data_IF_217112390897
#
_entry.id   IF_217112390897
#
_cell.length_a   1.000
_cell.length_b   1.000
_cell.length_c   1.000
_cell.angle_alpha   90.00
_cell.angle_beta   90.00
_cell.angle_gamma   90.00
#
_symmetry.space_group_name_H-M   'P 1'
#
loop_
_entity.id
_entity.type
_entity.pdbx_description
1 polymer ?
#
# COMPACT_ATOMS: atom_id res chain seq x y z
N UNK A 1 3.47 3.31 2.12
CA UNK A 1 4.75 3.35 1.40
C UNK A 1 4.45 2.76 -0.05
N UNK A 2 5.17 3.34 -0.94
CA UNK A 2 4.51 2.75 -2.00
C UNK A 2 3.42 3.35 -3.08
N UNK A 3 2.53 2.50 -3.80
CA UNK A 3 1.50 3.43 -4.31
C UNK A 3 0.08 3.30 -4.60
N UNK A 4 0.14 2.74 -2.80
CA UNK A 4 -1.03 2.24 -2.60
C UNK A 4 -1.82 1.20 -2.88
N UNK A 5 -1.25 0.53 -3.50
CA UNK A 5 -1.71 -0.46 -4.50
C UNK A 5 -0.54 -1.62 -3.69
N UNK A 6 -1.97 -2.88 -3.95
CA UNK A 6 -1.05 -4.55 -3.62
C UNK A 6 0.08 -5.10 -4.38
N UNK A 7 1.26 -5.22 -4.51
CA UNK A 7 1.89 -5.96 -5.46
C UNK A 7 1.47 -6.94 -6.40
N UNK A 8 0.68 -7.40 -6.51
CA UNK A 8 -0.68 -8.46 -7.43
C UNK A 8 -0.90 -7.36 -8.22
N UNK A 9 -1.51 -6.48 -7.74
CA UNK A 9 -1.78 -5.28 -9.13
C UNK A 9 -0.61 -4.89 -10.04
N UNK A 10 0.24 -4.91 -9.98
CA UNK A 10 1.37 -5.14 -11.35
C UNK A 10 1.60 -3.52 -11.68
N UNK A 11 1.62 -3.79 -13.17
CA UNK A 11 2.25 -2.40 -13.88
C UNK A 11 1.15 -1.16 -13.83
N UNK A 12 1.28 -0.09 -13.27
CA UNK A 12 0.72 1.14 -13.79
C UNK A 12 0.63 1.27 -12.40
N UNK A 13 0.04 0.04 -11.40
CA UNK A 13 -0.65 0.33 -10.01
C UNK A 13 0.30 0.12 -8.97
N UNK A 14 0.73 -1.25 -9.18
CA UNK A 14 2.06 -1.51 -7.92
C UNK A 14 3.66 -0.77 -7.96
N UNK A 15 4.03 -0.76 -6.65
CA UNK A 15 5.27 0.21 -6.59
C UNK A 15 7.02 -0.86 -6.86
N UNK A 16 7.41 -0.97 -7.62
CA UNK A 16 8.07 -1.24 -8.00
C UNK A 16 9.80 -1.16 -8.16
N UNK A 17 11.04 -2.62 -7.71
CA UNK A 17 12.27 -2.40 -8.05
C UNK A 17 12.79 -3.03 -9.21
N UNK A 18 13.73 -2.77 -10.34
CA UNK A 18 14.15 -3.08 -11.01
C UNK A 18 15.30 -2.82 -11.39
N UNK A 19 16.51 -3.47 -12.31
CA UNK A 19 17.54 -3.11 -12.61
C UNK A 19 18.24 -2.95 -11.40
N UNK A 20 18.10 -4.19 -10.40
CA UNK A 20 19.49 -3.97 -9.25
C UNK A 20 20.73 -4.05 -9.58
N UNK A 21 21.88 -3.21 -9.42
CA UNK A 21 22.66 -3.04 -9.05
C UNK A 21 23.81 -3.49 -8.25
N UNK A 22 24.79 -3.85 -7.40
CA UNK A 22 25.72 -4.07 -6.42
C UNK A 22 27.25 -2.90 -6.85
N UNK A 23 27.44 -2.23 -6.21
CA UNK A 23 28.88 -2.24 -6.47
C UNK A 23 29.53 -2.64 -5.64
N UNK A 24 30.96 -3.07 -6.02
CA UNK A 24 31.35 -3.97 -6.02
C UNK A 24 32.90 -3.61 -5.63
N UNK A 25 33.95 -3.76 -6.69
CA UNK A 25 35.17 -3.01 -6.44
C UNK A 25 35.56 -2.24 -7.57
N UNK A 26 36.29 -0.66 -7.12
CA UNK A 26 36.52 0.24 -8.10
C UNK A 26 35.14 1.20 -8.68
N UNK A 27 33.83 1.02 -7.99
CA UNK A 27 33.02 1.69 -8.24
C UNK A 27 32.44 1.16 -9.64
N UNK A 28 32.83 -0.32 -10.06
CA UNK A 28 32.07 -0.96 -10.34
C UNK A 28 30.67 -1.63 -10.19
N UNK A 29 29.83 -1.57 -10.90
CA UNK A 29 28.33 -1.79 -10.96
C UNK A 29 28.46 -3.61 -11.71
N UNK A 30 27.81 -4.19 -10.77
CA UNK A 30 27.46 -5.34 -11.60
C UNK A 30 25.62 -5.74 -10.61
N UNK A 31 25.03 -6.76 -11.75
CA UNK A 31 23.52 -7.09 -11.87
C UNK A 31 23.39 -7.82 -10.60
N UNK A 32 22.31 -7.34 -9.53
CA UNK A 32 21.71 -8.83 -9.23
C UNK A 32 21.50 -9.38 -9.84
N UNK A 33 22.05 -10.77 -9.49
CA UNK A 33 21.60 -12.09 -10.29
C UNK A 33 20.68 -12.91 -9.70
N UNK A 34 20.72 -12.93 -8.03
CA UNK A 34 19.27 -13.59 -6.58
C UNK A 34 19.10 -12.30 -6.04
N UNK A 35 17.66 -12.06 -5.91
CA UNK A 35 17.30 -11.81 -4.99
C UNK A 35 16.27 -12.17 -4.29
N UNK A 36 16.48 -12.61 -2.50
CA UNK A 36 15.82 -12.98 -1.80
C UNK A 36 14.90 -12.68 -1.55
N UNK A 37 13.48 -12.89 -1.31
CA UNK A 37 12.57 -11.81 0.01
C UNK A 37 12.03 -12.41 0.82
N UNK A 38 12.64 -11.39 1.85
CA UNK A 38 11.95 -12.36 3.33
C UNK A 38 11.17 -11.46 3.74
N UNK A 39 9.51 -11.72 3.77
CA UNK A 39 8.70 -11.25 4.29
C UNK A 39 8.90 -11.46 6.00
N UNK A 40 9.35 -10.17 6.74
CA UNK A 40 8.88 -10.18 8.34
C UNK A 40 8.19 -9.87 8.91
N UNK A 41 6.61 -8.86 7.63
CA UNK A 41 5.93 -8.28 8.63
C UNK A 41 4.97 -9.86 8.69
N UNK A 42 3.89 -9.58 10.00
CA UNK A 42 3.12 -10.24 10.46
C UNK A 42 2.09 -10.66 9.74
N UNK A 43 1.79 -9.79 9.05
CA UNK A 43 0.12 -9.86 8.09
C UNK A 43 0.26 -9.09 6.85
N UNK A 44 0.08 -10.06 5.74
CA UNK A 44 -0.03 -9.60 4.48
C UNK A 44 -0.64 -9.21 3.87
N UNK A 45 -2.21 -8.79 4.90
CA UNK A 45 -3.34 -7.97 5.07
C UNK A 45 -3.26 -6.42 4.47
N UNK A 46 -1.68 -6.07 5.18
CA UNK A 46 -1.36 -4.84 4.95
C UNK A 46 0.21 -4.30 4.40
N UNK A 47 0.41 -5.54 3.58
CA UNK A 47 1.42 -5.23 2.71
C UNK A 47 1.92 -6.51 1.42
N UNK A 48 2.33 -6.69 0.62
CA UNK A 48 3.12 -7.64 0.15
C UNK A 48 4.08 -7.39 -0.69
N UNK A 49 5.00 -8.39 -1.29
CA UNK A 49 6.17 -8.23 -2.13
C UNK A 49 5.84 -9.63 -2.78
N UNK A 50 6.01 -9.79 -4.65
CA UNK A 50 6.36 -10.25 -5.10
C UNK A 50 7.31 -9.75 -6.01
N UNK A 51 8.06 -11.19 -5.73
CA UNK A 51 9.53 -11.30 -6.96
C UNK A 51 8.88 -12.26 -8.26
N UNK A 52 8.92 -11.25 -9.74
CA UNK A 52 9.38 -12.09 -10.77
C UNK A 52 10.33 -11.80 -11.27
N UNK A 53 10.71 -12.48 -12.58
CA UNK A 53 11.47 -12.53 -13.91
C UNK A 53 10.67 -12.15 -15.34
N UNK A 54 11.31 -11.74 -15.87
CA UNK A 54 11.45 -11.39 -17.52
C UNK A 54 12.55 -11.36 -18.20
N UNK A 55 12.76 -11.79 -19.23
CA UNK A 55 14.28 -11.92 -20.57
C UNK A 55 14.88 -10.43 -20.53
N UNK A 56 13.75 -9.26 -20.73
CA UNK A 56 14.03 -8.18 -20.83
C UNK A 56 14.12 -7.26 -20.01
N UNK A 57 13.76 -7.60 -18.61
CA UNK A 57 13.68 -6.49 -17.60
C UNK A 57 15.12 -7.75 -16.52
N UNK A 58 15.04 -8.33 -16.56
CA UNK A 58 15.67 -9.53 -15.23
C UNK A 58 14.75 -9.90 -14.26
N UNK A 59 15.43 -10.10 -12.93
CA UNK A 59 14.24 -10.31 -11.59
C UNK A 59 13.81 -8.61 -11.33
N UNK A 60 13.22 -8.58 -11.23
CA UNK A 60 12.33 -7.25 -10.52
C UNK A 60 11.33 -7.70 -9.34
N UNK A 61 10.72 -6.93 -8.54
CA UNK A 61 9.97 -7.32 -7.53
C UNK A 61 9.28 -5.64 -7.30
N UNK A 62 7.64 -5.96 -7.09
CA UNK A 62 6.67 -5.53 -6.92
C UNK A 62 6.05 -5.46 -5.41
N UNK A 63 6.22 -4.08 -4.74
CA UNK A 63 6.03 -4.00 -3.25
C UNK A 63 4.69 -3.37 -3.32
N UNK A 64 4.05 -3.38 -2.15
CA UNK A 64 2.77 -2.51 -1.78
C UNK A 64 1.82 -2.95 -0.94
N UNK A 65 0.47 -2.14 -0.04
CA UNK A 65 -0.04 -2.73 0.31
C UNK A 65 -1.11 -1.18 0.22
N UNK A 66 -2.61 -1.79 0.53
CA UNK A 66 -3.56 -0.70 0.42
C UNK A 66 -3.11 0.46 0.92
N UNK A 67 -3.60 1.57 0.29
CA UNK A 67 -3.51 3.11 0.47
C UNK A 67 -4.52 2.73 1.66
N UNK A 68 -4.08 3.04 3.03
CA UNK A 68 -4.50 2.77 4.37
C UNK A 68 -5.59 3.97 4.20
N UNK A 69 -6.76 3.23 4.05
CA UNK A 69 -8.35 3.74 3.81
C UNK A 69 -8.35 5.60 4.59
N UNK A 70 -8.74 5.65 3.53
CA UNK A 70 -8.62 7.36 3.64
C UNK A 70 -8.92 7.91 5.37
N UNK A 71 -7.83 8.41 6.15
CA UNK A 71 -8.53 8.96 7.06
C UNK A 71 -9.80 9.94 7.13
N UNK A 72 -10.83 9.30 6.32
CA UNK A 72 -11.83 10.42 7.39
C UNK A 72 -11.73 10.50 8.38
N UNK A 73 -10.81 11.82 8.58
CA UNK A 73 -10.74 12.88 10.16
C UNK A 73 -12.08 12.02 10.77
N UNK A 74 -11.42 11.28 12.05
CA UNK A 74 -12.75 10.93 12.99
C UNK A 74 -13.87 12.31 13.12
N UNK A 75 -13.63 13.03 13.48
CA UNK A 75 -13.58 14.67 12.91
C UNK A 75 -15.27 14.55 11.87
N UNK A 76 -15.38 14.42 10.77
CA UNK A 76 -16.30 13.90 9.61
C UNK A 76 -17.06 13.36 10.51
N UNK A 77 -16.81 12.15 10.73
CA UNK A 77 -17.61 10.38 10.93
C UNK A 77 -18.74 11.08 12.39
N UNK A 78 -17.64 11.67 13.38
CA UNK A 78 -18.37 11.82 14.54
C UNK A 78 -18.99 13.49 14.33
N UNK A 79 -19.00 14.25 13.40
CA UNK A 79 -19.98 15.41 12.99
C UNK A 79 -21.34 14.63 12.47
N UNK A 80 -21.40 13.93 11.71
CA UNK A 80 -22.62 13.49 10.92
C UNK A 80 -23.16 12.83 12.07
N UNK A 81 -22.48 11.92 13.09
CA UNK A 81 -22.90 10.99 14.05
C UNK A 81 -24.00 12.42 15.26
N UNK A 82 -23.02 13.16 15.70
CA UNK A 82 -23.87 14.54 16.64
C UNK A 82 -25.19 15.16 15.38
N UNK A 83 -24.78 15.48 14.25
CA UNK A 83 -26.16 15.95 13.39
C UNK A 83 -27.13 14.80 13.28
N UNK A 84 -27.04 13.65 13.45
CA UNK A 84 -28.36 12.67 13.31
C UNK A 84 -28.79 12.42 14.76
N UNK A 85 -28.43 12.39 15.59
CA UNK A 85 -28.75 12.42 17.08
C UNK A 85 -28.98 13.84 17.07
N UNK A 86 -28.78 15.13 17.10
CA UNK A 86 -29.47 15.96 17.47
C UNK A 86 -30.81 16.31 16.34
N UNK A 87 -30.85 16.11 15.49
CA UNK A 87 -31.88 15.96 13.97
C UNK A 87 -32.88 15.04 14.61
N UNK A 88 -32.31 13.70 14.84
CA UNK A 88 -33.76 12.43 15.89
C UNK A 88 -34.42 13.10 17.12
N UNK A 89 -33.65 14.23 17.77
CA UNK A 89 -34.07 14.21 19.20
C UNK A 89 -35.01 15.66 18.72
N UNK A 90 -34.54 16.13 17.65
CA UNK A 90 -35.66 17.36 17.41
C UNK A 90 -36.92 16.91 16.94
N UNK A 91 -36.91 15.68 16.13
CA UNK A 91 -38.28 15.35 15.42
C UNK A 91 -38.47 14.81 16.62
N UNK A 92 -38.62 13.43 17.84
CA UNK A 92 -39.17 13.05 18.74
C UNK A 92 -39.73 14.36 19.33
N UNK A 93 -39.36 15.29 19.93
CA UNK A 93 -39.98 16.39 20.52
C UNK A 93 -41.12 16.90 19.51
N UNK A 94 -41.32 17.16 18.30
CA UNK A 94 -41.93 17.70 17.01
C UNK A 94 -43.25 16.87 16.97
N UNK A 95 -43.15 16.13 17.62
CA UNK A 95 -44.42 14.39 17.18
C UNK A 95 -45.06 14.50 18.41
N UNK A 96 -44.56 14.86 19.39
CA UNK A 96 -45.56 15.19 20.60
C UNK A 96 -46.20 16.71 20.68
#
# INVERSE_FOLDING_TARGET
MGSGHFADEGFGKASYFRNLEIVVNNNTFEPVQEVDVVEVAPDYKFYNIKKMFRDDWGTYLFYGGPEFDRMHSGVAFLVLSSVSFYLSVIFFFLII
#
